data_IF_222326070727
#
_entry.id   IF_222326070727
#
_cell.length_a   1.000
_cell.length_b   1.000
_cell.length_c   1.000
_cell.angle_alpha   90.00
_cell.angle_beta   90.00
_cell.angle_gamma   90.00
#
_symmetry.space_group_name_H-M   'P 1'
#
loop_
_entity.id
_entity.type
_entity.pdbx_description
1 polymer ?
#
# COMPACT_ATOMS: atom_id res chain seq x y z
N UNK A 1 29.49 -7.28 -3.89
CA UNK A 1 28.57 -7.41 -2.88
C UNK A 1 29.18 -6.50 -1.90
N UNK A 2 28.39 -5.86 -0.79
CA UNK A 2 28.32 -4.50 -0.17
C UNK A 2 28.31 -5.63 1.39
N UNK A 3 29.41 -5.35 2.14
CA UNK A 3 29.92 -5.48 3.27
C UNK A 3 28.82 -5.06 4.74
N UNK A 4 28.21 -5.42 5.37
CA UNK A 4 28.02 -4.46 6.53
C UNK A 4 29.04 -3.95 7.85
N UNK A 5 29.81 -4.76 7.44
CA UNK A 5 30.79 -4.08 8.63
C UNK A 5 31.98 -3.31 8.06
N UNK A 6 31.95 -2.68 6.60
CA UNK A 6 32.47 -1.34 6.61
C UNK A 6 32.39 -0.23 6.82
N UNK A 7 30.79 -0.40 7.59
CA UNK A 7 29.74 0.59 8.15
C UNK A 7 30.26 1.14 9.45
N UNK A 8 30.70 2.09 9.50
CA UNK A 8 31.03 2.65 10.92
C UNK A 8 30.38 4.04 10.83
N UNK A 9 30.17 4.54 12.51
CA UNK A 9 29.47 5.82 12.92
C UNK A 9 30.47 7.07 12.67
N UNK A 10 31.19 7.33 11.35
CA UNK A 10 32.07 8.38 11.31
C UNK A 10 30.90 9.37 11.23
N UNK A 11 31.70 10.49 12.33
CA UNK A 11 30.60 11.86 12.63
C UNK A 11 31.03 12.80 11.61
N UNK A 12 32.36 12.56 10.47
CA UNK A 12 32.51 13.70 9.54
C UNK A 12 33.39 12.63 8.10
N UNK A 13 32.72 13.15 7.34
CA UNK A 13 33.31 13.10 6.17
C UNK A 13 33.29 13.94 5.30
N UNK A 14 35.00 13.76 4.78
CA UNK A 14 35.20 14.93 3.68
C UNK A 14 35.67 14.14 2.37
N UNK A 15 34.70 14.81 1.33
CA UNK A 15 34.06 14.13 0.06
C UNK A 15 35.77 14.74 -0.75
N UNK A 16 36.31 13.43 -1.48
CA UNK A 16 37.29 13.61 -1.93
C UNK A 16 37.40 14.12 -3.13
N UNK A 17 36.15 14.42 -3.69
CA UNK A 17 35.89 15.03 -5.23
C UNK A 17 34.71 16.45 -4.77
N UNK A 18 35.09 16.71 -6.03
CA UNK A 18 33.45 18.72 -6.02
C UNK A 18 32.36 17.54 -6.02
N UNK A 19 31.74 18.03 -4.61
CA UNK A 19 30.44 17.18 -4.95
C UNK A 19 29.01 18.98 -5.02
N UNK A 20 28.17 18.67 -5.90
CA UNK A 20 27.02 19.33 -6.12
C UNK A 20 26.70 19.99 -4.97
N UNK A 21 26.23 20.87 -5.31
CA UNK A 21 25.41 21.47 -3.64
C UNK A 21 24.39 21.11 -3.03
N UNK A 22 23.68 20.47 -4.03
CA UNK A 22 22.46 19.44 -3.73
C UNK A 22 23.22 18.64 -3.02
N UNK A 23 24.19 17.68 -3.51
CA UNK A 23 25.22 16.31 -3.15
C UNK A 23 25.23 16.68 -1.26
N UNK A 24 25.68 18.29 -1.52
CA UNK A 24 26.57 18.68 0.42
C UNK A 24 25.19 18.99 0.88
N UNK A 25 23.61 18.77 0.33
CA UNK A 25 22.59 19.17 1.63
C UNK A 25 22.43 18.30 2.01
N UNK A 26 22.57 16.87 0.93
CA UNK A 26 22.10 15.55 1.38
C UNK A 26 23.04 14.96 2.46
N UNK A 27 24.39 15.07 2.25
CA UNK A 27 25.08 14.75 2.91
C UNK A 27 24.97 15.64 4.76
N UNK A 28 24.30 16.73 4.61
CA UNK A 28 24.27 17.45 5.62
C UNK A 28 22.78 16.25 6.67
N UNK A 29 22.17 15.96 5.87
CA UNK A 29 20.74 15.63 6.39
C UNK A 29 21.24 14.20 6.49
N UNK A 30 22.22 13.04 5.83
CA UNK A 30 22.34 12.23 6.03
C UNK A 30 23.16 12.33 8.02
N UNK A 31 24.22 13.19 8.00
CA UNK A 31 24.70 13.68 9.04
C UNK A 31 23.59 13.94 10.56
N UNK A 32 23.29 15.02 9.98
CA UNK A 32 21.80 14.48 11.06
C UNK A 32 21.32 13.85 11.70
N UNK A 33 20.41 13.04 10.60
CA UNK A 33 20.03 11.53 10.89
C UNK A 33 20.76 10.58 11.20
N UNK A 34 21.91 10.35 11.55
CA UNK A 34 22.98 10.00 12.05
C UNK A 34 23.25 10.34 13.75
N UNK A 35 23.59 11.34 13.78
CA UNK A 35 23.72 12.36 15.07
C UNK A 35 22.24 12.17 15.88
N UNK A 36 21.40 12.52 15.43
CA UNK A 36 20.17 12.68 16.10
C UNK A 36 19.04 11.73 15.84
N UNK A 37 19.45 10.93 15.26
CA UNK A 37 17.95 10.05 14.65
C UNK A 37 17.14 10.62 14.06
N UNK A 38 16.98 11.57 13.32
CA UNK A 38 15.96 11.91 12.80
C UNK A 38 15.71 11.26 11.59
N UNK A 39 14.57 10.49 11.15
CA UNK A 39 13.80 10.03 10.28
C UNK A 39 13.75 10.81 8.95
N UNK A 40 14.54 10.36 7.93
CA UNK A 40 14.33 10.74 6.71
C UNK A 40 13.46 10.17 5.79
N UNK A 41 13.38 10.01 4.37
CA UNK A 41 12.23 9.57 3.42
C UNK A 41 12.70 9.82 2.38
N UNK A 42 12.87 8.55 1.93
CA UNK A 42 13.22 7.75 0.10
C UNK A 42 12.39 6.92 -0.12
N UNK A 43 12.53 7.51 -1.56
CA UNK A 43 12.18 5.99 -2.56
C UNK A 43 12.69 5.03 -2.95
N UNK A 44 12.19 3.91 -2.94
CA UNK A 44 12.94 2.52 -2.96
C UNK A 44 13.04 2.05 -4.22
N UNK A 45 14.35 2.26 -4.73
CA UNK A 45 14.68 2.04 -6.43
C UNK A 45 14.71 0.74 -6.93
N UNK A 46 15.25 0.22 -5.43
CA UNK A 46 15.21 -2.08 -5.84
C UNK A 46 15.69 -2.79 -4.63
N UNK A 47 16.11 -3.63 -5.02
CA UNK A 47 16.65 -4.78 -4.03
C UNK A 47 18.39 -4.61 -4.35
N UNK A 48 18.89 -5.08 -3.53
CA UNK A 48 20.85 -5.69 -3.36
C UNK A 48 20.15 -6.56 -2.62
N UNK A 49 21.38 -7.21 -2.33
CA UNK A 49 22.31 -8.26 -1.65
C UNK A 49 23.62 -8.12 -0.99
N UNK A 50 23.11 -7.97 0.30
CA UNK A 50 24.41 -7.44 1.33
C UNK A 50 24.76 -8.74 2.50
N UNK A 51 26.13 -8.53 2.52
CA UNK A 51 26.84 -9.92 3.35
C UNK A 51 26.59 -9.19 5.01
N UNK A 52 25.69 -10.21 5.75
CA UNK A 52 26.09 -9.87 7.07
C UNK A 52 27.18 -10.25 8.14
N UNK A 53 27.31 -9.61 8.78
CA UNK A 53 28.37 -9.92 9.74
C UNK A 53 28.39 -11.65 10.44
N UNK A 54 27.80 -11.89 10.23
CA UNK A 54 27.46 -13.81 10.31
C UNK A 54 28.11 -14.39 9.25
N UNK A 55 28.24 -13.84 7.95
CA UNK A 55 28.37 -14.14 7.09
C UNK A 55 27.37 -14.58 6.10
N UNK A 56 25.72 -14.62 6.62
CA UNK A 56 24.94 -14.91 5.89
C UNK A 56 24.78 -13.44 4.55
N UNK A 57 24.48 -14.10 3.69
CA UNK A 57 23.56 -13.12 2.36
C UNK A 57 21.94 -12.98 2.48
N UNK A 58 22.24 -11.20 2.60
CA UNK A 58 20.57 -11.35 3.11
C UNK A 58 20.18 -9.93 2.08
N UNK A 59 18.91 -10.13 1.24
CA UNK A 59 18.29 -9.06 0.52
C UNK A 59 18.39 -7.64 1.57
N UNK A 60 18.49 -6.77 0.79
CA UNK A 60 18.55 -5.49 1.47
C UNK A 60 17.43 -4.47 0.20
N UNK A 61 16.89 -3.35 0.66
CA UNK A 61 16.49 -1.98 -0.15
C UNK A 61 17.29 -1.18 -0.64
N UNK A 62 17.23 -0.45 -1.65
CA UNK A 62 18.23 -0.01 -1.54
C UNK A 62 17.44 1.53 -2.25
N UNK A 63 17.86 2.83 -1.51
CA UNK A 63 17.43 4.09 -1.83
C UNK A 63 18.57 4.84 -2.10
N UNK A 64 18.43 5.56 -3.51
CA UNK A 64 19.61 6.29 -4.28
C UNK A 64 18.72 7.88 -4.13
N UNK A 65 19.58 8.63 -3.61
CA UNK A 65 19.63 10.11 -3.40
C UNK A 65 21.24 10.87 -3.75
N UNK A 66 21.11 11.74 -4.86
CA UNK A 66 22.17 12.60 -5.37
C UNK A 66 23.22 11.83 -5.74
N UNK A 67 23.26 10.25 -6.18
CA UNK A 67 24.59 9.67 -6.23
C UNK A 67 24.64 8.76 -5.08
N UNK A 68 24.10 9.33 -3.65
CA UNK A 68 24.36 8.58 -2.40
C UNK A 68 23.33 7.48 -2.56
N UNK A 69 24.04 6.32 -1.78
CA UNK A 69 23.30 4.85 -1.79
C UNK A 69 23.21 4.51 -0.48
N UNK A 70 21.74 4.58 0.13
CA UNK A 70 21.46 4.15 1.31
C UNK A 70 20.70 2.61 1.20
N UNK A 71 21.34 1.80 1.94
CA UNK A 71 21.09 0.35 1.80
C UNK A 71 20.00 0.41 3.53
N UNK A 72 18.99 -0.44 3.50
CA UNK A 72 18.35 -1.37 4.65
C UNK A 72 18.12 -2.37 4.26
N UNK A 73 19.20 -2.96 5.33
CA UNK A 73 19.23 -4.59 5.20
C UNK A 73 17.47 -5.36 5.82
N UNK A 74 17.11 -6.72 5.35
CA UNK A 74 16.19 -7.07 5.35
C UNK A 74 15.74 -6.98 7.13
N UNK A 75 16.78 -7.08 7.79
CA UNK A 75 16.54 -7.26 9.64
C UNK A 75 16.16 -6.02 10.12
N UNK A 76 16.29 -4.98 9.45
CA UNK A 76 16.15 -3.18 9.81
C UNK A 76 15.04 -3.06 8.90
N UNK A 77 14.36 -3.99 7.59
CA UNK A 77 12.76 -2.82 7.65
C UNK A 77 11.67 -3.08 8.00
N UNK A 78 11.53 -4.87 8.80
CA UNK A 78 10.14 -4.56 9.78
C UNK A 78 10.71 -4.68 11.48
N UNK A 79 9.66 -3.92 11.75
CA UNK A 79 9.18 -3.43 13.21
C UNK A 79 9.32 -4.84 13.77
N UNK A 80 8.44 -5.78 13.63
CA UNK A 80 8.09 -7.22 14.21
C UNK A 80 9.35 -7.90 13.45
N UNK A 81 10.49 -8.46 13.74
CA UNK A 81 11.43 -9.55 13.40
C UNK A 81 10.71 -10.79 13.49
N UNK A 82 9.86 -11.20 14.47
CA UNK A 82 9.23 -12.56 15.08
C UNK A 82 7.93 -12.92 13.53
N UNK A 83 7.34 -11.50 12.99
CA UNK A 83 6.32 -11.79 12.11
C UNK A 83 6.75 -11.01 10.85
N UNK A 84 8.02 -11.22 10.31
CA UNK A 84 8.59 -10.34 9.01
C UNK A 84 7.91 -10.77 7.66
N UNK A 85 7.54 -10.35 6.69
CA UNK A 85 6.71 -10.86 5.61
C UNK A 85 8.05 -11.82 4.98
N UNK A 86 7.19 -12.71 4.16
CA UNK A 86 8.42 -13.13 3.22
C UNK A 86 9.12 -12.45 2.53
N UNK A 87 10.46 -12.76 2.21
CA UNK A 87 11.29 -12.04 1.12
C UNK A 87 11.10 -11.50 -0.03
N UNK A 88 9.98 -12.48 -0.45
CA UNK A 88 9.56 -11.76 -1.76
C UNK A 88 8.82 -10.57 -1.95
N UNK A 89 8.30 -10.00 -0.96
CA UNK A 89 7.47 -8.90 0.15
C UNK A 89 8.41 -7.51 -0.23
N UNK A 90 9.86 -7.64 0.55
CA UNK A 90 10.61 -6.85 -0.46
C UNK A 90 11.28 -6.22 -1.64
N UNK A 91 11.11 -7.37 -2.62
CA UNK A 91 11.47 -7.46 -3.77
C UNK A 91 9.79 -6.77 -4.37
N UNK A 92 8.76 -6.60 -4.15
CA UNK A 92 7.40 -5.77 -4.63
C UNK A 92 7.47 -4.41 -3.93
N UNK A 93 8.41 -3.86 -3.18
CA UNK A 93 8.59 -2.45 -2.41
C UNK A 93 8.98 -1.51 -3.14
N UNK A 94 9.79 -1.69 -4.91
CA UNK A 94 10.40 -1.10 -5.33
C UNK A 94 9.44 0.29 -6.38
N UNK A 95 9.67 1.54 -5.46
CA UNK A 95 8.88 2.87 -6.04
C UNK A 95 8.26 3.17 -4.85
N UNK A 96 8.16 2.46 -3.33
CA UNK A 96 7.46 2.45 -2.39
C UNK A 96 8.40 3.75 -1.34
N UNK A 97 7.80 4.72 -1.04
CA UNK A 97 8.07 5.72 -0.42
C UNK A 97 8.47 5.12 1.25
N UNK A 98 10.04 5.10 1.57
CA UNK A 98 9.61 4.56 2.98
C UNK A 98 10.49 5.63 4.09
N UNK A 99 9.73 5.45 4.94
CA UNK A 99 11.25 6.18 6.36
C UNK A 99 12.46 5.10 6.79
N UNK A 100 13.43 6.09 7.02
CA UNK A 100 14.12 5.78 7.40
C UNK A 100 15.18 6.40 8.34
N UNK A 101 16.07 5.79 9.41
CA UNK A 101 17.23 6.26 10.19
C UNK A 101 18.53 5.78 9.62
N UNK A 102 19.73 6.63 9.46
CA UNK A 102 21.09 6.24 8.90
C UNK A 102 21.56 5.90 10.27
N UNK A 103 22.34 4.84 10.04
CA UNK A 103 22.97 4.13 11.32
C UNK A 103 24.31 3.75 11.03
N UNK A 104 24.99 3.76 10.04
CA UNK A 104 26.17 3.69 9.59
C UNK A 104 27.05 4.59 8.34
N UNK A 105 27.77 4.80 8.04
CA UNK A 105 28.52 5.62 6.29
C UNK A 105 29.65 4.53 6.11
N UNK A 106 30.06 4.22 5.27
CA UNK A 106 31.06 3.59 4.58
C UNK A 106 31.97 4.92 4.49
N UNK A 107 33.39 4.48 4.90
CA UNK A 107 34.45 5.05 4.52
C UNK A 107 34.68 6.01 3.08
N UNK A 108 34.12 5.62 2.07
CA UNK A 108 34.37 5.77 0.54
C UNK A 108 33.35 7.01 0.53
N UNK A 109 32.78 7.17 1.28
CA UNK A 109 31.43 8.15 1.15
C UNK A 109 30.20 7.73 0.01
N UNK A 110 30.15 6.64 -0.20
CA UNK A 110 29.11 6.44 -1.46
C UNK A 110 28.04 5.38 -0.87
N UNK A 111 27.94 4.90 0.67
CA UNK A 111 27.26 4.17 0.21
C UNK A 111 26.88 4.22 2.26
N UNK A 112 25.48 4.05 2.44
CA UNK A 112 24.72 4.20 4.26
C UNK A 112 23.76 3.55 4.08
N UNK A 113 24.20 3.09 5.89
CA UNK A 113 23.21 1.71 6.13
C UNK A 113 22.28 2.81 6.80
N UNK A 114 21.02 2.21 6.96
CA UNK A 114 19.92 2.37 7.48
C UNK A 114 19.16 1.56 8.22
N UNK A 115 18.17 1.90 9.08
CA UNK A 115 17.08 1.33 9.66
C UNK A 115 15.56 2.31 9.48
N UNK A 116 14.57 0.99 8.87
CA UNK A 116 13.33 2.07 8.49
C UNK A 116 12.76 1.16 9.88
N UNK A 117 13.22 -0.12 10.37
CA UNK A 117 12.64 -0.32 12.31
C UNK A 117 12.77 0.91 13.22
N UNK A 118 13.71 1.52 13.16
CA UNK A 118 14.15 2.57 13.59
C UNK A 118 13.02 4.07 13.52
N UNK A 119 12.96 4.03 12.55
CA UNK A 119 11.92 5.39 11.51
C UNK A 119 10.70 5.03 12.11
N UNK A 120 10.39 3.51 12.11
CA UNK A 120 8.77 3.31 12.24
C UNK A 120 8.69 3.51 13.90
N UNK A 121 9.61 2.83 14.51
CA UNK A 121 9.29 3.23 16.29
C UNK A 121 9.23 4.78 16.42
N UNK A 122 9.92 5.53 15.77
CA UNK A 122 9.76 6.99 16.05
C UNK A 122 8.01 7.42 15.68
N UNK A 123 7.64 7.09 14.30
CA UNK A 123 6.32 6.99 14.11
C UNK A 123 5.06 6.74 15.09
N UNK A 124 5.39 5.19 15.61
CA UNK A 124 4.61 5.02 16.50
C UNK A 124 4.15 5.72 17.66
N UNK A 125 5.77 6.07 18.46
CA UNK A 125 5.39 6.82 18.89
C UNK A 125 4.83 8.42 19.10
N UNK A 126 5.00 8.91 18.31
CA UNK A 126 4.34 10.34 17.50
C UNK A 126 2.83 9.95 17.36
N UNK A 127 2.08 8.98 16.40
CA UNK A 127 1.11 8.52 16.23
C UNK A 127 0.20 8.04 17.72
N UNK A 128 0.63 7.15 18.71
CA UNK A 128 -0.01 7.03 19.57
C UNK A 128 0.56 8.03 21.17
N UNK A 129 0.91 9.29 21.13
CA UNK A 129 1.06 10.30 21.50
C UNK A 129 -0.95 11.06 22.03
N UNK A 130 -1.25 11.37 20.58
CA UNK A 130 -2.49 11.21 20.43
C UNK A 130 -3.87 10.38 21.08
N UNK A 131 -4.80 10.62 21.73
CA UNK A 131 -5.58 9.30 22.23
C UNK A 131 -6.17 8.89 20.76
N UNK A 132 -5.92 7.11 20.73
CA UNK A 132 -6.74 6.80 19.25
C UNK A 132 -8.19 7.18 19.41
N UNK A 133 -8.88 7.51 17.92
CA UNK A 133 -10.05 7.42 17.83
C UNK A 133 -10.46 7.13 16.85
N UNK A 134 -11.28 5.92 16.61
CA UNK A 134 -12.29 5.36 15.56
C UNK A 134 -12.83 6.42 14.61
N UNK A 135 -12.88 6.12 13.89
CA UNK A 135 -13.14 7.07 12.92
C UNK A 135 -12.76 8.27 11.91
N UNK A 136 -11.39 8.69 12.88
CA UNK A 136 -10.43 9.10 12.61
C UNK A 136 -9.77 9.33 10.86
N UNK A 137 -9.78 10.17 10.26
CA UNK A 137 -8.94 10.06 8.77
C UNK A 137 -8.09 10.41 9.06
N UNK A 138 -6.69 9.58 8.42
CA UNK A 138 -5.34 9.85 8.19
C UNK A 138 -5.13 9.30 7.28
N UNK A 139 -3.57 9.83 6.70
CA UNK A 139 -2.95 9.06 4.98
C UNK A 139 -2.31 7.93 5.75
N UNK A 140 -2.53 6.99 4.55
CA UNK A 140 -1.31 5.56 4.79
C UNK A 140 -0.85 5.74 3.37
N UNK A 141 0.94 4.93 2.86
CA UNK A 141 1.29 4.89 2.15
C UNK A 141 1.43 3.48 1.73
N UNK A 142 1.38 3.12 0.52
CA UNK A 142 1.08 2.02 0.21
C UNK A 142 3.23 1.65 -0.57
N UNK A 143 3.27 0.03 0.29
CA UNK A 143 4.61 -0.37 0.11
C UNK A 143 5.03 -1.59 -0.46
N UNK A 144 3.90 -2.10 -0.91
CA UNK A 144 3.79 -3.67 -1.65
C UNK A 144 1.84 -3.99 -2.25
N UNK A 145 2.28 -4.51 -3.00
CA UNK A 145 0.74 -4.64 -3.32
C UNK A 145 0.81 -6.02 -4.57
N UNK A 146 -0.04 -6.96 -3.52
CA UNK A 146 -0.10 -8.23 -4.42
C UNK A 146 -1.32 -8.32 -4.73
N UNK A 147 -1.91 -9.94 -5.50
CA UNK A 147 -2.84 -9.94 -5.99
C UNK A 147 -3.81 -9.58 -5.03
N UNK A 148 -4.65 -9.79 -4.12
CA UNK A 148 -5.31 -10.43 -3.21
C UNK A 148 -5.27 -8.71 -1.66
N UNK A 149 -3.97 -8.77 -1.83
CA UNK A 149 -3.67 -7.75 -0.34
C UNK A 149 -2.69 -6.65 -0.59
N UNK A 150 -2.61 -5.32 -0.35
CA UNK A 150 -1.72 -4.60 0.12
C UNK A 150 -0.85 -3.93 1.26
N UNK A 151 -0.16 -4.09 1.16
CA UNK A 151 0.82 -3.93 2.37
C UNK A 151 0.83 -1.93 2.21
N UNK A 152 0.59 -1.92 3.99
CA UNK A 152 0.09 0.14 3.89
C UNK A 152 1.12 0.39 5.01
N UNK A 153 1.76 1.66 5.27
CA UNK A 153 2.13 1.86 6.10
C UNK A 153 1.76 3.46 7.01
N UNK A 154 0.89 3.26 7.89
CA UNK A 154 -0.01 4.35 8.64
C UNK A 154 0.50 4.22 10.18
N UNK A 155 1.02 5.58 10.32
CA UNK A 155 1.78 6.21 11.73
C UNK A 155 2.28 5.03 12.21
N UNK A 156 3.35 4.43 11.49
CA UNK A 156 4.44 3.72 11.90
C UNK A 156 4.41 2.61 11.76
N UNK A 157 2.76 2.28 11.44
CA UNK A 157 2.45 0.81 11.67
C UNK A 157 2.47 0.09 10.16
N UNK A 158 2.58 -1.22 10.12
CA UNK A 158 2.93 -1.71 8.56
C UNK A 158 1.59 -2.51 9.06
N UNK A 159 0.49 -2.77 7.93
CA UNK A 159 -1.23 -2.96 8.01
C UNK A 159 -1.06 -3.87 6.88
N UNK A 160 -1.58 -5.04 6.40
CA UNK A 160 -1.65 -5.82 5.66
C UNK A 160 -3.67 -5.56 5.12
N UNK A 161 -3.84 -4.91 4.16
CA UNK A 161 -5.39 -4.74 3.84
C UNK A 161 -5.42 -5.77 2.37
N UNK A 162 -6.84 -6.10 3.35
CA UNK A 162 -7.56 -7.39 1.77
C UNK A 162 -8.37 -5.82 0.84
N UNK A 163 -8.70 -7.12 -0.52
CA UNK A 163 -9.84 -6.05 -0.85
C UNK A 163 -10.56 -6.00 -0.38
N UNK A 164 -11.55 -6.21 0.73
CA UNK A 164 -12.55 -6.09 1.45
C UNK A 164 -12.66 -4.87 2.42
N UNK A 165 -11.33 -3.98 2.37
CA UNK A 165 -11.14 -2.70 3.39
C UNK A 165 -10.62 -2.18 2.27
N UNK A 166 -10.77 -1.99 1.10
CA UNK A 166 -10.28 -1.18 0.06
C UNK A 166 -11.29 -0.67 -0.75
N UNK A 167 -11.90 -2.10 -1.24
CA UNK A 167 -12.95 -1.38 -2.01
C UNK A 167 -14.08 -1.78 -1.66
N UNK A 168 -15.55 -1.00 -2.00
CA UNK A 168 -16.66 -1.56 -2.11
C UNK A 168 -17.13 -2.84 -3.02
N UNK A 169 -16.48 -2.41 -4.21
CA UNK A 169 -16.71 -3.20 -5.70
C UNK A 169 -15.54 -4.41 -5.15
N UNK A 170 -16.33 -5.48 -6.21
CA UNK A 170 -15.17 -6.65 -6.40
C UNK A 170 -13.67 -6.15 -7.14
N UNK A 171 -12.89 -6.50 -6.55
CA UNK A 171 -11.42 -6.08 -7.64
C UNK A 171 -10.66 -7.31 -7.92
N UNK A 172 -11.03 -8.26 -8.91
CA UNK A 172 -10.02 -9.59 -9.19
C UNK A 172 -8.65 -9.16 -9.33
N UNK A 173 -8.20 -8.49 -9.59
CA UNK A 173 -6.78 -7.95 -8.98
C UNK A 173 -6.01 -6.29 -8.76
N UNK A 174 -5.41 -6.70 -7.39
CA UNK A 174 -5.36 -5.28 -6.87
C UNK A 174 -4.02 -4.40 -7.77
N UNK A 175 -3.54 -5.24 -8.32
CA UNK A 175 -2.32 -4.36 -8.68
C UNK A 175 -2.73 -3.58 -10.03
N UNK A 176 -3.97 -3.76 -10.36
CA UNK A 176 -4.76 -3.32 -11.24
C UNK A 176 -5.12 -1.73 -11.61
N UNK A 177 -5.52 -1.69 -9.76
CA UNK A 177 -6.34 -0.59 -9.13
C UNK A 177 -5.38 0.26 -8.05
N UNK A 178 -4.26 -0.24 -7.59
CA UNK A 178 -3.41 -0.01 -6.56
C UNK A 178 -1.80 -0.12 -7.20
N UNK A 179 -1.18 0.60 -6.89
CA UNK A 179 0.18 1.18 -6.98
C UNK A 179 0.81 0.96 -5.94
N UNK A 180 2.57 0.66 -5.68
CA UNK A 180 3.62 0.85 -4.70
C UNK A 180 3.70 2.09 -4.80
N UNK A 181 4.09 3.15 -3.39
CA UNK A 181 4.17 4.52 -3.52
C UNK A 181 3.20 5.30 -3.40
N UNK A 182 1.83 4.84 -3.63
CA UNK A 182 0.61 5.58 -3.38
C UNK A 182 0.39 5.91 -2.90
N UNK A 183 -0.40 7.45 -2.45
CA UNK A 183 -1.08 7.52 -1.14
C UNK A 183 -2.64 7.64 -0.69
N UNK A 184 -2.99 6.74 0.40
CA UNK A 184 -4.47 6.67 0.20
C UNK A 184 -4.78 7.70 1.99
N UNK A 185 -6.39 8.32 1.60
CA UNK A 185 -6.54 8.49 3.01
C UNK A 185 -7.29 7.28 3.31
N UNK A 186 -7.78 7.13 4.94
CA UNK A 186 -8.28 5.86 6.01
C UNK A 186 -8.35 5.98 6.02
N UNK A 187 -9.52 5.46 7.14
CA UNK A 187 -10.24 5.81 8.55
C UNK A 187 -9.99 4.59 9.41
N UNK A 188 -9.45 4.85 10.86
CA UNK A 188 -8.92 4.12 11.53
C UNK A 188 -10.33 3.82 12.27
N UNK A 189 -10.46 2.23 12.10
CA UNK A 189 -11.37 1.23 12.29
C UNK A 189 -11.06 1.10 14.08
N UNK A 190 -10.06 0.42 14.56
CA UNK A 190 -9.53 -0.03 15.67
C UNK A 190 -7.60 -0.14 15.89
N UNK A 191 -7.35 0.04 17.32
CA UNK A 191 -5.97 -0.41 17.73
C UNK A 191 -6.01 -1.67 19.02
N UNK A 192 -5.46 -2.71 19.15
CA UNK A 192 -5.17 -2.98 20.20
C UNK A 192 -4.07 -3.00 20.37
N UNK A 193 -3.98 -2.75 22.17
CA UNK A 193 -2.85 -2.17 22.35
C UNK A 193 -1.80 -3.39 22.83
N UNK A 194 -2.52 -4.65 23.20
CA UNK A 194 -1.83 -6.03 23.53
C UNK A 194 -0.98 -6.63 22.43
N UNK A 195 -1.73 -6.46 20.82
CA UNK A 195 -0.88 -7.54 19.52
C UNK A 195 -0.39 -6.03 18.88
N UNK A 196 -0.52 -4.80 19.30
CA UNK A 196 0.19 -3.80 18.45
C UNK A 196 -0.38 -3.76 17.02
N UNK A 197 -1.73 -4.16 16.68
CA UNK A 197 -2.33 -4.08 15.52
C UNK A 197 -3.01 -2.94 14.95
N UNK A 198 -3.11 -2.32 14.14
CA UNK A 198 -4.03 -1.00 13.95
C UNK A 198 -4.84 -1.58 12.36
N UNK A 199 -6.32 -1.41 12.85
CA UNK A 199 -7.05 -2.24 11.56
C UNK A 199 -7.25 -0.45 10.81
N UNK A 200 -7.57 -0.33 9.46
CA UNK A 200 -7.66 0.89 8.98
C UNK A 200 -8.58 0.32 7.87
N UNK A 201 -8.97 1.06 7.28
CA UNK A 201 -10.09 0.76 5.92
C UNK A 201 -9.70 2.27 4.63
N UNK A 202 -9.81 2.15 3.46
CA UNK A 202 -9.56 3.04 2.67
C UNK A 202 -11.12 2.71 2.07
N UNK A 203 -11.83 1.99 2.01
CA UNK A 203 -13.08 2.27 1.61
C UNK A 203 -13.52 2.93 1.78
N UNK A 204 -13.85 3.28 3.55
CA UNK A 204 -14.61 3.95 4.56
C UNK A 204 -14.14 5.59 4.62
N UNK A 205 -12.59 5.74 3.88
CA UNK A 205 -12.86 7.32 3.44
C UNK A 205 -13.46 8.00 2.40
N UNK A 206 -14.21 6.99 1.47
CA UNK A 206 -14.99 7.12 0.18
C UNK A 206 -16.21 7.60 0.47
N UNK A 207 -17.17 8.33 -0.11
CA UNK A 207 -18.19 8.29 -0.09
C UNK A 207 -18.68 6.79 -0.70
N UNK A 208 -19.82 6.51 0.45
CA UNK A 208 -20.25 4.91 -0.28
C UNK A 208 -20.88 5.18 -1.71
N UNK A 209 -20.72 3.85 -2.74
CA UNK A 209 -20.71 4.05 -3.87
C UNK A 209 -22.68 3.91 -4.08
N UNK A 210 -23.29 3.84 -3.08
CA UNK A 210 -24.79 3.21 -3.05
C UNK A 210 -25.26 4.68 -3.03
N UNK A 211 -24.35 5.22 -2.04
CA UNK A 211 -25.36 7.12 -1.44
C UNK A 211 -25.44 7.99 -3.02
N UNK A 212 -26.86 8.15 -2.96
CA UNK A 212 -26.90 8.77 -4.60
C UNK A 212 -26.88 8.39 -5.97
N UNK A 213 -26.90 6.77 -5.71
CA UNK A 213 -26.78 5.71 -6.62
C UNK A 213 -28.05 5.91 -8.02
N UNK A 214 -29.25 5.91 -6.92
CA UNK A 214 -30.64 6.23 -7.71
C UNK A 214 -30.92 7.30 -8.65
N UNK A 215 -30.44 8.34 -8.20
CA UNK A 215 -30.19 9.65 -8.94
C UNK A 215 -29.42 9.73 -10.17
N UNK A 216 -28.61 8.66 -10.01
CA UNK A 216 -26.96 8.62 -10.91
C UNK A 216 -28.17 6.89 -11.78
N UNK A 217 -28.40 6.37 -11.42
CA UNK A 217 -29.52 5.13 -12.45
C UNK A 217 -30.63 5.01 -11.79
N UNK A 218 -31.50 5.64 -12.15
CA UNK A 218 -32.55 5.44 -12.10
C UNK A 218 -33.72 4.11 -12.36
N UNK A 219 -34.51 3.77 -11.43
CA UNK A 219 -35.21 2.62 -11.62
C UNK A 219 -35.66 2.19 -13.22
N UNK A 220 -35.70 1.44 -13.76
CA UNK A 220 -35.61 1.09 -14.96
C UNK A 220 -34.97 1.39 -15.86
N UNK A 221 -34.24 2.10 -15.74
CA UNK A 221 -33.01 2.81 -16.74
C UNK A 221 -32.01 1.56 -17.22
N UNK A 222 -31.96 1.70 -18.74
CA UNK A 222 -30.59 1.17 -18.89
C UNK A 222 -29.02 1.15 -18.59
N UNK A 223 -28.54 0.33 -18.68
CA UNK A 223 -27.05 1.10 -18.33
C UNK A 223 -26.09 -0.56 -19.03
N UNK A 224 -24.92 0.47 -20.00
CA UNK A 224 -23.66 -0.93 -20.07
C UNK A 224 -22.75 -0.72 -19.17
N UNK A 225 -22.82 -1.98 -18.78
CA UNK A 225 -22.27 -2.83 -17.63
C UNK A 225 -20.86 -4.07 -17.62
N UNK A 226 -20.22 -3.95 -17.18
CA UNK A 226 -19.07 -5.24 -17.38
C UNK A 226 -19.48 -6.47 -16.00
N UNK A 227 -19.58 -7.43 -16.44
CA UNK A 227 -19.95 -8.59 -15.50
C UNK A 227 -18.45 -9.19 -14.92
N UNK A 228 -18.65 -8.69 -13.35
CA UNK A 228 -17.35 -8.29 -12.26
C UNK A 228 -17.33 -10.03 -11.49
N UNK A 229 -18.51 -10.81 -11.37
CA UNK A 229 -18.36 -12.01 -10.80
C UNK A 229 -20.07 -13.25 -11.19
N UNK A 230 -20.08 -13.96 -10.66
CA UNK A 230 -21.06 -14.65 -10.73
C UNK A 230 -21.62 -15.75 -9.54
N UNK A 231 -22.45 -15.93 -9.57
CA UNK A 231 -23.41 -16.72 -8.43
C UNK A 231 -24.36 -16.98 -8.92
N UNK A 232 -25.55 -17.85 -7.52
CA UNK A 232 -26.04 -19.02 -8.34
C UNK A 232 -27.23 -18.84 -8.93
N UNK A 233 -27.71 -17.23 -8.67
CA UNK A 233 -29.18 -16.45 -9.37
C UNK A 233 -28.87 -15.63 -10.50
N UNK A 234 -27.66 -15.72 -10.96
CA UNK A 234 -27.31 -14.58 -11.88
C UNK A 234 -25.69 -13.98 -11.58
N UNK A 235 -25.32 -12.56 -11.62
CA UNK A 235 -23.80 -12.07 -12.10
C UNK A 235 -23.99 -10.62 -11.47
N UNK A 236 -22.56 -10.59 -11.08
CA UNK A 236 -22.51 -9.31 -10.95
C UNK A 236 -22.54 -8.33 -11.70
N UNK A 237 -22.45 -7.31 -11.72
CA UNK A 237 -22.22 -6.29 -13.00
C UNK A 237 -21.70 -4.74 -12.31
N UNK A 238 -20.88 -4.45 -13.01
CA UNK A 238 -20.25 -2.96 -12.54
C UNK A 238 -20.69 -1.84 -13.07
N UNK A 239 -21.54 -0.77 -12.48
CA UNK A 239 -21.20 0.31 -12.46
C UNK A 239 -20.29 0.71 -12.38
N UNK A 240 -20.78 2.70 -12.58
CA UNK A 240 -19.69 3.09 -12.50
C UNK A 240 -19.54 3.57 -11.20
N UNK A 241 -18.46 4.69 -10.28
CA UNK A 241 -18.46 4.59 -9.35
C UNK A 241 -18.19 3.28 -7.90
N UNK A 242 -18.07 2.20 -8.67
CA UNK A 242 -17.47 0.84 -7.84
C UNK A 242 -18.57 0.61 -7.59
N UNK A 243 -19.93 0.47 -8.17
CA UNK A 243 -20.87 0.34 -7.50
C UNK A 243 -21.60 -1.24 -8.35
N UNK A 244 -21.60 -1.96 -7.32
CA UNK A 244 -22.24 -3.84 -7.89
C UNK A 244 -23.71 -3.71 -7.83
N UNK A 245 -24.32 -4.29 -9.25
CA UNK A 245 -25.40 -4.70 -9.59
C UNK A 245 -25.48 -6.00 -9.42
N UNK A 246 -26.73 -6.65 -8.54
CA UNK A 246 -26.82 -7.88 -8.76
C UNK A 246 -27.85 -8.25 -9.66
N UNK A 247 -27.46 -8.56 -11.06
CA UNK A 247 -28.30 -8.77 -11.87
C UNK A 247 -28.75 -10.21 -12.35
N UNK A 248 -29.86 -10.64 -12.21
CA UNK A 248 -30.69 -12.03 -12.65
C UNK A 248 -30.18 -11.83 -14.33
N UNK A 249 -30.59 -13.59 -14.88
CA UNK A 249 -30.66 -13.62 -16.15
C UNK A 249 -32.46 -13.41 -16.63
N UNK A 250 -32.30 -13.10 -17.71
CA UNK A 250 -34.26 -13.41 -18.68
C UNK A 250 -34.28 -14.74 -18.77
N UNK A 251 -35.34 -15.48 -18.45
CA UNK A 251 -35.77 -16.92 -18.59
C UNK A 251 -35.07 -17.69 -20.38
N UNK A 252 -34.94 -17.52 -20.95
CA UNK A 252 -34.51 -17.42 -21.99
C UNK A 252 -33.05 -17.12 -22.38
N UNK A 253 -32.54 -17.16 -21.32
CA UNK A 253 -31.19 -16.50 -21.20
C UNK A 253 -30.52 -18.17 -20.31
N UNK A 254 -29.51 -18.51 -20.94
CA UNK A 254 -28.45 -19.57 -19.80
C UNK A 254 -27.41 -18.95 -18.84
N UNK A 255 -27.11 -19.32 -18.42
CA UNK A 255 -25.91 -18.80 -17.48
C UNK A 255 -24.55 -19.41 -17.80
N UNK A 256 -24.64 -20.12 -18.35
CA UNK A 256 -23.22 -20.65 -19.29
C UNK A 256 -22.87 -19.52 -20.41
N UNK A 257 -23.59 -18.69 -21.42
CA UNK A 257 -23.23 -17.96 -22.30
C UNK A 257 -22.70 -16.55 -21.52
N UNK A 258 -22.72 -16.57 -20.49
CA UNK A 258 -22.24 -15.13 -19.81
C UNK A 258 -21.18 -15.56 -18.91
N UNK A 259 -19.83 -14.73 -19.31
CA UNK A 259 -18.22 -14.90 -18.74
C UNK A 259 -17.89 -13.61 -17.72
N UNK A 260 -16.98 -14.04 -16.71
CA UNK A 260 -16.61 -12.61 -16.18
C UNK A 260 -15.34 -12.01 -17.31
N UNK A 261 -16.28 -10.54 -17.40
CA UNK A 261 -15.27 -9.52 -18.32
C UNK A 261 -16.78 -8.91 -19.54
N UNK A 262 -17.30 -10.09 -19.76
CA UNK A 262 -18.32 -9.54 -20.57
C UNK A 262 -19.12 -8.39 -20.68
N UNK A 263 -19.07 -7.87 -21.24
CA UNK A 263 -20.00 -6.71 -21.50
C UNK A 263 -21.19 -6.91 -22.23
N UNK A 264 -22.20 -6.33 -20.64
CA UNK A 264 -23.56 -6.23 -21.06
C UNK A 264 -24.27 -5.07 -20.97
N UNK A 265 -26.24 -5.04 -21.49
CA UNK A 265 -26.81 -3.99 -21.20
C UNK A 265 -27.70 -4.54 -19.78
N UNK A 266 -27.86 -4.09 -19.33
CA UNK A 266 -28.58 -4.24 -17.78
C UNK A 266 -30.05 -3.18 -17.50
N UNK A 267 -30.87 -3.73 -17.02
CA UNK A 267 -32.13 -2.58 -16.37
C UNK A 267 -31.79 -2.79 -15.20
N UNK A 268 -32.00 -1.67 -14.64
CA UNK A 268 -32.02 -1.20 -13.06
C UNK A 268 -33.45 -1.84 -12.52
N UNK A 269 -33.71 -2.61 -11.54
CA UNK A 269 -35.05 -2.96 -11.04
C UNK A 269 -35.44 -2.19 -9.78
N UNK A 270 -34.09 -2.38 -8.51
CA UNK A 270 -35.07 -2.02 -7.64
C UNK A 270 -33.74 -1.57 -6.45
N UNK A 271 -33.54 -0.71 -5.56
CA UNK A 271 -32.86 -0.62 -5.01
C UNK A 271 -33.23 -1.00 -2.74
N UNK A 272 -32.32 -1.68 -2.66
CA UNK A 272 -31.97 -2.43 -1.29
C UNK A 272 -31.37 -1.33 -0.14
N UNK A 273 -31.99 -0.40 0.34
CA UNK A 273 -31.15 0.42 1.05
C UNK A 273 -30.77 0.01 2.39
N UNK A 274 -31.91 -1.02 2.92
CA UNK A 274 -31.12 -1.37 4.29
C UNK A 274 -29.68 -1.82 4.24
N UNK A 275 -29.61 -2.82 2.82
CA UNK A 275 -28.29 -3.91 2.38
C UNK A 275 -27.17 -3.25 1.85
N UNK A 276 -27.64 -1.75 1.31
CA UNK A 276 -26.97 -1.27 0.11
C UNK A 276 -26.68 -1.81 -1.33
N UNK A 277 -27.81 -2.04 -1.60
CA UNK A 277 -27.52 -3.36 -2.83
C UNK A 277 -28.47 -2.56 -3.89
N UNK A 278 -28.37 -2.68 -5.07
CA UNK A 278 -28.76 -2.71 -6.39
C UNK A 278 -29.36 -3.62 -6.81
N UNK A 279 -30.21 -4.14 -7.69
CA UNK A 279 -31.06 -5.01 -8.45
C UNK A 279 -31.05 -4.87 -9.68
N UNK A 280 -30.66 -5.84 -10.56
CA UNK A 280 -30.94 -5.41 -11.71
C UNK A 280 -31.33 -6.78 -12.87
N UNK A 281 -31.84 -6.39 -14.21
CA UNK A 281 -31.49 -7.75 -15.00
C UNK A 281 -30.78 -7.46 -16.32
N UNK A 282 -30.60 -8.70 -16.62
CA UNK A 282 -29.66 -8.84 -18.40
C UNK A 282 -30.76 -8.60 -18.94
N UNK A 283 -30.00 -7.42 -19.90
CA UNK A 283 -31.32 -7.58 -21.19
C UNK A 283 -30.56 -8.32 -22.52
N UNK A 284 -29.08 -7.62 -22.36
CA UNK A 284 -28.19 -8.52 -23.80
C UNK A 284 -26.86 -8.59 -23.35
N UNK A 285 -25.95 -8.99 -24.38
CA UNK A 285 -24.54 -8.87 -24.18
C UNK A 285 -24.40 -8.32 -25.54
N UNK A 286 -23.31 -7.49 -25.25
CA UNK A 286 -22.85 -6.24 -26.03
C UNK A 286 -21.15 -6.39 -26.59
#
# INVERSE_FOLDING_TARGET
>A
MIDIKDFERHTSFKPSKRISIEEKKEWERIFSSLRSGASLTGTVMGNDTVLMPDGEEKLALTIIQYRIKVIIPYDEVWYNSEKCPPPHVIRSMTGAHVDYVITGIRMDGECCIASRKRALAIRRRSFLKLPFKSGKRVTCNVIAVGRAKALCTCGGFDVLLGTPDISYGMIPDLKECMHTGEEHEVILKSYDEKTHQLKISIKEAKPHPFDGAEQRHPVNCRRASVITGKYDGGVFCKLENELDCLCSYLPEQNALDFHIGDRVVIVIRKYNYERKLVFGRILARW
#
